data_IF_748567346245
#
_entry.id   IF_748567346245
#
_cell.length_a   1.000
_cell.length_b   1.000
_cell.length_c   1.000
_cell.angle_alpha   90.00
_cell.angle_beta   90.00
_cell.angle_gamma   90.00
#
_symmetry.space_group_name_H-M   'P 1'
#
loop_
_entity.id
_entity.type
_entity.pdbx_description
1 polymer ?
#
# COMPACT_ATOMS: atom_id res chain seq x y z
N UNK A 1 -19.68 -15.12 -22.41
CA UNK A 1 -19.70 -13.82 -22.24
C UNK A 1 -18.73 -12.99 -21.56
N UNK A 2 -18.28 -12.15 -22.28
CA UNK A 2 -16.80 -11.54 -22.39
C UNK A 2 -16.80 -10.35 -21.10
N UNK A 3 -16.57 -10.52 -19.79
CA UNK A 3 -16.77 -9.25 -18.88
C UNK A 3 -16.71 -7.90 -19.18
N UNK A 4 -17.22 -6.72 -18.93
CA UNK A 4 -16.76 -5.55 -19.08
C UNK A 4 -15.40 -4.83 -19.29
N UNK A 5 -14.88 -4.95 -17.80
CA UNK A 5 -13.18 -4.98 -18.29
C UNK A 5 -12.19 -6.28 -19.27
N UNK A 6 -13.01 -7.02 -19.53
CA UNK A 6 -12.20 -7.39 -20.59
C UNK A 6 -12.40 -6.76 -21.56
N UNK A 7 -13.19 -6.56 -22.07
CA UNK A 7 -13.45 -5.43 -23.20
C UNK A 7 -13.11 -4.15 -23.15
N UNK A 8 -13.03 -3.51 -22.27
CA UNK A 8 -11.83 -2.42 -21.96
C UNK A 8 -10.41 -2.44 -21.82
N UNK A 9 -10.28 -3.65 -21.73
CA UNK A 9 -8.44 -3.61 -21.82
C UNK A 9 -8.00 -4.12 -23.17
N UNK A 10 -9.49 -4.69 -24.37
CA UNK A 10 -9.00 -4.81 -25.56
C UNK A 10 -9.27 -3.84 -26.13
N UNK A 11 -9.84 -2.90 -25.68
CA UNK A 11 -10.48 -1.32 -26.85
C UNK A 11 -9.63 -0.55 -26.32
N UNK A 12 -8.54 -0.49 -24.92
CA UNK A 12 -7.46 0.19 -24.87
C UNK A 12 -6.14 -0.39 -24.24
N UNK A 13 -5.68 -0.68 -23.42
CA UNK A 13 -4.32 -1.13 -23.15
C UNK A 13 -4.69 -2.09 -21.11
N UNK A 14 -4.15 -3.36 -21.00
CA UNK A 14 -4.38 -3.02 -19.42
C UNK A 14 -3.40 -2.08 -18.78
N UNK A 15 -2.53 -1.28 -18.83
CA UNK A 15 -2.27 -0.12 -18.61
C UNK A 15 -3.56 0.79 -18.41
N UNK A 16 -3.78 1.36 -19.54
CA UNK A 16 -4.54 2.76 -19.68
C UNK A 16 -5.92 1.93 -18.72
N UNK A 17 -6.41 0.76 -18.85
CA UNK A 17 -7.43 0.49 -17.84
C UNK A 17 -7.35 0.41 -16.38
N UNK A 18 -5.93 -0.01 -16.25
CA UNK A 18 -5.59 -0.05 -14.73
C UNK A 18 -5.57 1.58 -14.20
N UNK A 19 -4.52 2.43 -15.12
CA UNK A 19 -4.91 3.66 -14.66
C UNK A 19 -6.22 4.31 -14.66
N UNK A 20 -7.22 3.81 -15.12
CA UNK A 20 -8.69 4.52 -14.73
C UNK A 20 -9.39 4.54 -13.93
N UNK A 21 -8.78 3.70 -12.82
CA UNK A 21 -9.39 3.28 -11.16
C UNK A 21 -10.54 2.13 -11.62
N UNK A 22 -10.06 1.40 -12.40
CA UNK A 22 -11.33 0.71 -12.05
C UNK A 22 -12.37 0.27 -11.26
N UNK A 23 -11.51 -0.42 -10.44
CA UNK A 23 -12.22 -0.55 -8.79
C UNK A 23 -12.77 0.17 -8.55
N UNK A 24 -12.91 1.32 -8.56
CA UNK A 24 -13.80 2.65 -8.09
C UNK A 24 -14.65 3.47 -8.98
N UNK A 25 -15.13 3.27 -10.30
CA UNK A 25 -15.83 3.12 -11.11
C UNK A 25 -17.38 2.91 -10.62
N UNK A 26 -18.17 3.78 -11.62
CA UNK A 26 -19.56 3.41 -11.60
C UNK A 26 -19.72 1.98 -11.88
N UNK A 27 -19.50 1.40 -12.62
CA UNK A 27 -19.37 0.02 -12.99
C UNK A 27 -19.19 -0.96 -12.09
N UNK A 28 -17.97 -0.78 -11.33
CA UNK A 28 -17.58 -1.78 -10.35
C UNK A 28 -18.38 -1.03 -8.97
N UNK A 29 -19.30 0.21 -8.17
CA UNK A 29 -20.12 0.10 -7.40
C UNK A 29 -21.33 -0.04 -7.81
N UNK A 30 -21.50 -0.29 -9.02
CA UNK A 30 -23.27 -0.79 -8.80
C UNK A 30 -22.94 -2.43 -8.67
N UNK A 31 -22.16 -3.03 -8.83
CA UNK A 31 -21.95 -4.48 -9.16
C UNK A 31 -21.16 -5.12 -7.88
N UNK A 32 -20.55 -4.40 -7.00
CA UNK A 32 -19.70 -4.88 -5.44
C UNK A 32 -19.84 -3.81 -4.29
N UNK A 33 -20.48 -2.60 -4.63
CA UNK A 33 -20.59 -1.41 -3.56
C UNK A 33 -19.60 -0.92 -3.94
N UNK A 34 -19.85 0.17 -2.50
CA UNK A 34 -18.28 0.78 -2.41
C UNK A 34 -16.81 0.41 -1.55
N UNK A 35 -15.82 0.08 -2.90
CA UNK A 35 -14.50 -0.44 -2.49
C UNK A 35 -13.94 0.19 -1.54
N UNK A 36 -14.03 -0.11 -0.26
CA UNK A 36 -13.51 0.19 1.20
C UNK A 36 -12.18 0.34 1.09
N UNK A 37 -11.36 -1.06 0.31
CA UNK A 37 -9.51 -0.81 -0.25
C UNK A 37 -9.25 0.31 -0.66
N UNK A 38 -9.85 0.61 -2.11
CA UNK A 38 -9.41 1.85 -2.37
C UNK A 38 -9.48 2.98 -1.84
N UNK A 39 -10.91 3.01 -1.18
CA UNK A 39 -11.22 4.55 -0.63
C UNK A 39 -10.38 4.91 0.54
N UNK A 40 -9.70 3.76 1.19
CA UNK A 40 -8.86 4.13 2.59
C UNK A 40 -7.73 4.84 1.90
N UNK A 41 -7.16 3.55 0.67
CA UNK A 41 -5.59 3.66 0.67
C UNK A 41 -5.92 5.58 0.18
N UNK A 42 -6.81 5.67 -0.64
CA UNK A 42 -6.89 7.00 -1.34
C UNK A 42 -6.79 8.13 -0.42
N UNK A 43 -7.58 7.89 0.52
CA UNK A 43 -7.97 9.07 1.71
C UNK A 43 -6.78 8.98 2.48
N UNK A 44 -5.91 7.78 3.01
CA UNK A 44 -4.75 8.40 3.61
C UNK A 44 -3.58 9.04 2.67
N UNK A 45 -3.83 8.85 1.33
CA UNK A 45 -2.68 9.64 0.83
C UNK A 45 -2.92 11.16 0.80
N UNK A 46 -4.02 11.40 0.20
CA UNK A 46 -4.48 12.86 0.53
C UNK A 46 -4.52 13.55 1.60
N UNK A 47 -4.98 12.96 3.04
CA UNK A 47 -4.60 13.24 3.68
C UNK A 47 -2.74 13.39 4.06
N UNK A 48 -2.41 12.36 4.24
CA UNK A 48 -0.70 12.43 4.02
C UNK A 48 0.21 13.48 3.48
N UNK A 49 -0.62 13.68 2.15
CA UNK A 49 -0.24 15.23 1.64
C UNK A 49 -0.82 16.12 1.69
N UNK A 50 -2.20 16.19 2.52
CA UNK A 50 -2.82 17.47 2.56
C UNK A 50 -3.40 18.33 0.93
N UNK A 51 -3.43 17.02 0.55
CA UNK A 51 -3.98 17.46 -1.18
C UNK A 51 -5.06 16.72 -1.84
N UNK A 52 -6.15 16.97 -1.87
CA UNK A 52 -7.29 16.31 -2.00
C UNK A 52 -7.27 16.30 -3.71
N UNK A 53 -6.70 16.60 -4.35
CA UNK A 53 -6.40 16.53 -5.84
C UNK A 53 -5.85 15.28 -6.13
N UNK A 54 -4.95 14.56 -5.38
CA UNK A 54 -4.95 13.24 -5.24
C UNK A 54 -5.75 12.27 -5.99
N UNK A 55 -5.46 11.59 -7.38
CA UNK A 55 -6.35 10.38 -7.48
C UNK A 55 -6.12 9.30 -7.50
N UNK A 56 -7.03 8.11 -7.90
CA UNK A 56 -6.87 6.62 -8.04
C UNK A 56 -5.52 6.21 -8.55
N UNK A 57 -5.33 7.07 -10.34
CA UNK A 57 -4.24 7.18 -11.16
C UNK A 57 -2.82 7.18 -10.38
N UNK A 58 -2.76 7.98 -9.54
CA UNK A 58 -1.76 9.00 -8.87
C UNK A 58 -1.04 7.64 -7.48
N UNK A 59 -1.51 6.80 -7.48
CA UNK A 59 -1.48 5.72 -6.73
C UNK A 59 -0.88 4.73 -6.93
N UNK A 60 -0.01 4.21 -7.01
CA UNK A 60 0.43 2.52 -7.07
C UNK A 60 0.15 1.45 -5.85
N UNK A 61 -0.69 0.58 -5.84
CA UNK A 61 -1.14 -0.36 -5.09
C UNK A 61 0.04 -1.91 -5.44
N UNK A 62 1.10 -2.28 -4.72
CA UNK A 62 1.77 -3.81 -4.94
C UNK A 62 1.06 -4.14 -3.28
N UNK A 63 0.52 -5.41 -3.65
CA UNK A 63 0.49 -6.59 -2.56
C UNK A 63 1.20 -7.19 -2.61
N UNK A 64 1.38 -7.33 -1.07
CA UNK A 64 2.18 -8.39 -0.61
C UNK A 64 2.23 -10.02 -1.01
N UNK A 65 1.02 -10.90 -1.19
CA UNK A 65 0.39 -11.67 -1.87
C UNK A 65 -0.50 -11.43 -2.86
N UNK A 66 0.19 -11.64 -4.26
CA UNK A 66 -0.51 -11.35 -4.81
C UNK A 66 -1.91 -12.23 -5.48
N UNK A 67 -1.89 -13.91 -4.30
CA UNK A 67 -2.32 -14.57 -4.60
C UNK A 67 -3.95 -14.84 -3.41
N UNK A 68 -4.59 -14.14 -3.00
CA UNK A 68 -5.80 -14.11 -1.79
C UNK A 68 -6.80 -14.41 -2.71
N UNK A 69 -6.87 -16.07 -2.52
CA UNK A 69 -8.22 -16.77 -1.88
C UNK A 69 -8.23 -16.94 -0.61
N UNK A 70 -9.74 -16.66 -0.47
CA UNK A 70 -10.31 -17.02 0.43
C UNK A 70 -10.03 -18.32 1.64
N UNK A 71 -9.65 -19.38 0.44
CA UNK A 71 -9.51 -20.78 0.63
C UNK A 71 -7.83 -21.02 0.99
N UNK A 72 -7.29 -20.21 0.95
CA UNK A 72 -5.66 -20.00 1.87
C UNK A 72 -5.52 -19.52 2.85
N UNK A 73 -5.65 -20.52 4.03
CA UNK A 73 -5.73 -19.58 5.35
C UNK A 73 -4.08 -20.29 5.90
N UNK A 74 -3.11 -21.14 5.33
CA UNK A 74 -2.52 -20.88 5.65
C UNK A 74 -1.34 -19.80 5.72
N UNK A 75 0.08 -19.48 6.65
CA UNK A 75 1.12 -18.54 6.36
C UNK A 75 1.12 -18.22 5.11
N UNK A 76 1.73 -17.48 4.09
CA UNK A 76 1.98 -17.29 3.10
C UNK A 76 3.35 -16.96 3.30
N UNK A 77 4.49 -17.95 3.18
CA UNK A 77 6.42 -17.16 3.52
C UNK A 77 6.50 -17.31 1.68
N UNK A 78 6.93 -16.16 0.97
CA UNK A 78 7.44 -16.17 0.18
C UNK A 78 8.94 -15.78 0.08
N UNK A 79 9.79 -16.72 -0.58
CA UNK A 79 11.04 -16.47 -1.11
C UNK A 79 11.47 -14.74 -0.93
N UNK A 80 12.96 -14.59 -0.88
CA UNK A 80 12.99 -13.41 -0.81
C UNK A 80 13.56 -12.66 -2.04
N UNK A 81 13.88 -13.89 -2.77
CA UNK A 81 14.17 -13.59 -4.85
C UNK A 81 13.05 -12.79 -5.12
N UNK A 82 11.53 -13.41 -5.09
CA UNK A 82 10.41 -13.31 -5.33
C UNK A 82 10.00 -11.56 -5.10
N UNK A 83 10.31 -11.35 -3.52
CA UNK A 83 9.52 -10.36 -3.04
C UNK A 83 10.67 -9.01 -3.90
N UNK A 84 11.92 -9.20 -3.74
CA UNK A 84 12.86 -8.51 -5.00
C UNK A 84 12.38 -8.36 -6.16
N UNK A 85 12.12 -9.56 -6.66
CA UNK A 85 12.13 -9.43 -8.41
C UNK A 85 10.33 -8.87 -8.58
N UNK A 86 9.40 -8.96 -7.78
CA UNK A 86 8.06 -8.48 -7.95
C UNK A 86 7.40 -7.25 -7.07
N UNK A 87 8.36 -6.51 -6.10
CA UNK A 87 7.79 -5.67 -5.42
C UNK A 87 8.94 -5.05 -4.88
N UNK A 88 10.55 -5.19 -4.80
CA UNK A 88 11.30 -4.16 -4.66
C UNK A 88 12.09 -3.33 -5.44
N UNK A 89 12.73 -4.36 -6.46
CA UNK A 89 13.40 -3.76 -8.09
C UNK A 89 11.72 -3.02 -8.26
N UNK A 90 10.44 -3.35 -8.96
CA UNK A 90 9.85 -1.75 -9.59
C UNK A 90 9.47 -1.14 -8.84
N UNK A 91 9.58 -1.38 -7.39
CA UNK A 91 9.27 0.52 -6.42
C UNK A 91 10.46 0.88 -6.41
N UNK A 92 11.52 0.66 -7.01
CA UNK A 92 13.02 1.39 -6.83
C UNK A 92 13.10 2.03 -8.09
N UNK A 93 11.90 1.72 -9.27
CA UNK A 93 11.81 2.65 -10.02
C UNK A 93 10.99 3.84 -9.90
N UNK A 94 10.51 3.88 -8.86
CA UNK A 94 9.47 5.19 -8.82
C UNK A 94 10.50 5.85 -8.15
N UNK A 95 10.84 7.55 -8.23
CA UNK A 95 11.23 8.86 -7.69
C UNK A 95 10.26 8.66 -6.47
N UNK A 96 9.90 8.41 -5.07
CA UNK A 96 9.26 8.38 -4.17
C UNK A 96 9.69 8.33 -2.99
N UNK A 97 10.18 9.17 -1.84
CA UNK A 97 10.97 8.97 -0.70
C UNK A 97 10.39 7.81 0.37
N UNK A 98 8.79 7.62 0.28
CA UNK A 98 8.56 6.94 1.00
C UNK A 98 7.50 5.77 0.33
N UNK A 99 7.83 4.74 0.96
CA UNK A 99 7.00 3.49 0.49
C UNK A 99 6.12 2.83 1.79
N UNK A 100 4.66 2.94 1.94
CA UNK A 100 3.84 2.45 2.73
C UNK A 100 2.92 1.06 2.61
N UNK A 101 3.33 0.44 3.46
CA UNK A 101 3.06 -0.80 3.66
C UNK A 101 2.52 -1.18 5.23
N UNK A 102 0.93 -1.61 4.88
CA UNK A 102 0.41 -1.48 6.01
C UNK A 102 -0.29 -3.36 6.65
N UNK A 103 0.41 -3.63 7.87
CA UNK A 103 0.34 -5.05 8.07
C UNK A 103 1.40 -5.42 8.63
N UNK A 104 1.41 -6.47 9.90
CA UNK A 104 2.03 -7.31 10.40
C UNK A 104 2.81 -8.19 9.38
N UNK A 105 2.07 -8.64 8.29
CA UNK A 105 2.88 -9.61 7.22
C UNK A 105 4.20 -8.82 6.43
N UNK A 106 4.31 -7.58 6.44
CA UNK A 106 5.04 -6.83 5.88
C UNK A 106 6.92 -6.45 7.11
N UNK A 107 6.34 -6.72 8.15
CA UNK A 107 7.26 -6.53 8.86
C UNK A 107 8.55 -8.19 8.56
N UNK A 108 7.51 -9.22 8.89
CA UNK A 108 8.15 -10.55 8.37
C UNK A 108 8.81 -10.52 7.10
N UNK A 109 8.18 -9.76 5.56
CA UNK A 109 9.02 -9.76 4.53
C UNK A 109 9.89 -8.73 5.06
N UNK A 110 10.23 -8.00 5.60
CA UNK A 110 11.35 -6.70 5.47
C UNK A 110 12.51 -7.76 6.06
N UNK A 111 12.59 -8.55 7.45
CA UNK A 111 13.36 -9.49 7.88
C UNK A 111 13.49 -10.60 6.85
N UNK A 112 12.95 -10.84 6.23
CA UNK A 112 13.03 -12.10 5.29
C UNK A 112 13.95 -11.45 3.81
N UNK A 113 13.87 -10.17 3.61
CA UNK A 113 14.51 -9.26 2.68
C UNK A 113 15.95 -8.87 3.26
N UNK A 114 16.50 -9.28 4.39
CA UNK A 114 17.43 -9.14 4.97
C UNK A 114 17.88 -7.43 5.24
N UNK A 115 16.77 -6.77 5.05
CA UNK A 115 16.73 -5.50 5.70
C UNK A 115 16.84 -5.73 6.87
N UNK A 116 17.94 -4.37 7.26
CA UNK A 116 17.79 -4.12 8.79
C UNK A 116 16.82 -4.21 9.92
N UNK A 117 17.29 -4.85 10.91
CA UNK A 117 15.74 -5.07 12.39
C UNK A 117 15.03 -3.14 12.21
N UNK A 118 15.07 -2.57 11.39
CA UNK A 118 14.49 -1.20 10.78
C UNK A 118 14.25 -0.60 12.42
N UNK A 119 14.11 0.93 12.18
CA UNK A 119 14.32 1.88 13.29
C UNK A 119 12.53 1.86 13.59
N UNK A 120 12.18 1.42 14.70
CA UNK A 120 10.59 2.26 15.08
C UNK A 120 10.67 3.84 14.83
N UNK A 121 9.53 4.65 14.41
CA UNK A 121 9.41 5.95 14.07
C UNK A 121 8.64 6.11 15.66
N UNK A 122 8.83 6.82 16.21
CA UNK A 122 7.89 7.71 17.46
C UNK A 122 7.16 8.57 16.67
N UNK A 123 5.85 8.17 16.81
CA UNK A 123 4.60 8.94 16.22
C UNK A 123 3.87 8.90 17.73
N UNK A 124 3.17 9.52 17.81
CA UNK A 124 2.06 10.79 18.78
C UNK A 124 0.54 9.67 18.42
N UNK A 125 0.71 8.11 17.81
CA UNK A 125 -0.77 8.06 18.00
C UNK A 125 -1.73 7.93 18.39
N UNK A 126 -3.38 8.28 18.31
CA UNK A 126 -3.94 8.17 18.62
C UNK A 126 -4.61 6.35 19.08
N UNK A 127 -4.18 5.61 18.27
CA UNK A 127 -5.03 4.63 18.11
C UNK A 127 -3.74 3.89 19.34
N UNK A 128 -3.95 3.38 20.02
CA UNK A 128 -2.90 2.42 21.09
C UNK A 128 -2.06 1.26 20.75
N UNK A 129 -2.92 0.60 19.46
CA UNK A 129 -1.84 -0.52 19.24
C UNK A 129 -1.21 -0.01 18.43
N UNK A 130 -1.25 1.14 17.75
CA UNK A 130 -0.55 1.06 15.91
C UNK A 130 0.86 1.65 16.59
N UNK A 131 1.55 1.07 15.21
CA UNK A 131 3.25 1.49 15.44
C UNK A 131 3.38 1.67 13.87
N UNK A 132 4.97 2.32 13.82
CA UNK A 132 5.55 2.43 12.38
C UNK A 132 7.06 1.55 12.70
N UNK A 133 7.59 1.44 11.51
CA UNK A 133 8.65 0.89 11.68
C UNK A 133 9.16 1.28 10.35
N UNK A 134 10.55 1.88 9.60
CA UNK A 134 11.31 2.13 9.29
C UNK A 134 12.29 1.37 8.42
N UNK A 135 12.03 1.21 7.37
CA UNK A 135 13.36 0.37 6.78
C UNK A 135 14.06 0.90 5.26
N UNK A 136 15.40 1.18 5.95
CA UNK A 136 15.83 1.35 4.46
C UNK A 136 15.63 0.70 2.89
N UNK A 137 15.21 1.57 2.47
CA UNK A 137 15.26 1.17 1.05
C UNK A 137 17.10 1.23 -0.27
N UNK A 138 17.05 0.64 -1.48
CA UNK A 138 17.95 1.04 -2.59
C UNK A 138 17.34 2.47 -2.89
N UNK A 139 18.57 3.66 -3.07
CA UNK A 139 18.06 4.89 -3.78
C UNK A 139 17.28 5.79 -2.96
N UNK A 140 17.93 5.88 -1.79
CA UNK A 140 17.22 6.50 -0.41
C UNK A 140 15.54 6.57 -0.67
N UNK A 141 14.80 5.71 -0.78
CA UNK A 141 13.71 5.32 -0.46
C UNK A 141 13.45 4.98 0.95
N UNK A 142 12.61 4.83 1.46
CA UNK A 142 12.19 4.22 2.98
C UNK A 142 10.92 3.56 2.84
N UNK A 143 11.01 2.34 3.34
CA UNK A 143 9.48 1.17 3.77
C UNK A 143 9.21 2.08 5.10
N UNK A 144 8.03 2.10 4.82
CA UNK A 144 6.87 2.82 5.92
C UNK A 144 5.85 1.37 6.44
N UNK A 145 6.73 0.82 7.71
CA UNK A 145 5.74 -0.76 7.77
C UNK A 145 5.00 0.12 8.88
N UNK A 146 3.09 -0.08 8.98
CA UNK A 146 2.30 0.55 9.88
C UNK A 146 1.30 -0.90 9.91
N UNK A 147 1.90 -0.83 12.05
CA UNK A 147 0.68 -2.03 11.80
C UNK A 147 -0.30 -1.40 13.43
N UNK A 148 -0.90 -2.31 13.67
CA UNK A 148 -1.96 -2.51 14.96
C UNK A 148 -2.94 -3.63 14.89
N UNK A 149 -3.35 -3.49 15.96
CA UNK A 149 -4.21 -4.60 16.49
C UNK A 149 -5.44 -5.15 15.33
N UNK A 150 -5.66 -6.25 14.50
CA UNK A 150 -6.82 -6.92 13.90
C UNK A 150 -7.66 -6.37 12.87
N UNK A 151 -6.73 -5.36 11.87
CA UNK A 151 -6.75 -5.20 10.77
C UNK A 151 -5.53 -4.70 10.41
N UNK A 152 -5.14 -4.49 8.60
CA UNK A 152 -4.06 -4.04 7.94
C UNK A 152 -4.55 -3.05 6.86
N UNK A 153 -5.14 -1.94 8.09
CA UNK A 153 -5.32 -0.72 6.90
C UNK A 153 -4.65 0.28 7.04
N UNK A 154 -4.62 1.38 6.23
CA UNK A 154 -4.06 2.51 6.94
C UNK A 154 -4.56 3.28 7.65
N UNK A 155 -3.75 4.86 8.44
CA UNK A 155 -4.48 4.88 9.47
C UNK A 155 -5.66 6.32 9.51
N UNK A 156 -6.18 6.55 9.92
CA UNK A 156 -7.23 7.25 10.21
C UNK A 156 -6.50 8.72 10.27
N UNK A 157 -8.01 9.77 10.00
CA UNK A 157 -7.33 11.21 9.96
C UNK A 157 -6.06 11.56 10.85
N UNK A 158 -6.59 11.83 12.54
CA UNK A 158 -5.35 11.92 13.32
C UNK A 158 -4.17 11.35 13.57
N UNK A 159 -4.32 10.18 13.12
CA UNK A 159 -2.99 9.37 13.41
C UNK A 159 -2.44 9.75 11.97
N UNK A 160 -2.89 9.70 10.53
CA UNK A 160 -2.18 10.37 9.72
C UNK A 160 -1.53 11.95 9.68
N UNK A 161 -2.07 12.38 10.17
CA UNK A 161 -1.52 13.66 10.77
C UNK A 161 -0.37 13.54 11.50
N UNK A 162 -0.49 12.86 12.92
CA UNK A 162 0.58 12.33 13.28
C UNK A 162 2.16 11.81 12.69
N UNK A 163 1.82 10.89 11.78
CA UNK A 163 2.63 10.11 10.98
C UNK A 163 3.03 11.27 9.69
N UNK A 164 2.65 12.25 9.13
CA UNK A 164 3.13 13.34 8.30
C UNK A 164 4.30 13.88 9.54
N UNK A 165 3.91 14.70 10.30
CA UNK A 165 4.65 15.31 11.32
C UNK A 165 5.60 14.54 11.57
N UNK A 166 5.81 13.04 12.24
CA UNK A 166 6.72 12.84 12.55
C UNK A 166 7.96 12.35 11.29
N UNK A 167 7.50 12.28 9.82
CA UNK A 167 7.82 11.90 8.80
C UNK A 167 8.69 13.21 8.33
N UNK A 168 8.18 14.59 8.61
CA UNK A 168 8.92 15.38 8.32
C UNK A 168 10.26 15.87 9.00
N UNK A 169 9.98 15.61 10.79
CA UNK A 169 10.97 15.70 11.49
C UNK A 169 12.11 14.72 11.13
N UNK A 170 12.32 13.67 10.42
CA UNK A 170 13.37 12.73 10.02
C UNK A 170 13.47 13.00 8.42
N UNK A 171 13.40 13.88 7.86
CA UNK A 171 13.63 14.59 6.52
C UNK A 171 14.87 15.57 6.60
#
# INVERSE_FOLDING_TARGET
MDGIYTQRVRETSYGNWASSGPYTDATWQQAHGRNRYHHNRLAFARRLHNDDTIQNHDLLYIELYPFHSKAVTAAITPPADLLTRFILDPISELETPFVFAFGKPWLRAASRLGLSDGNQLPVNWATASRTAHIFPLIRNQRLVVITQAGYAGPPGATDTEALAAALHSQA
#
